data_IF_101528713292
#
_entry.id   IF_101528713292
#
_cell.length_a   1.000
_cell.length_b   1.000
_cell.length_c   1.000
_cell.angle_alpha   90.00
_cell.angle_beta   90.00
_cell.angle_gamma   90.00
#
_symmetry.space_group_name_H-M   'P 1'
#
loop_
_entity.id
_entity.type
_entity.pdbx_description
1 polymer ?
#
# COMPACT_ATOMS: atom_id res chain seq x y z
N UNK A 1 -11.77 13.38 -43.92
CA UNK A 1 -11.28 12.91 -41.85
C UNK A 1 -11.95 13.56 -41.11
N UNK A 2 -12.86 12.32 -40.62
CA UNK A 2 -13.08 13.02 -39.28
C UNK A 2 -12.87 12.26 -37.84
N UNK A 3 -11.90 13.57 -36.94
CA UNK A 3 -11.51 12.93 -35.78
C UNK A 3 -12.81 12.40 -34.88
N UNK A 4 -12.14 11.23 -34.19
CA UNK A 4 -13.26 10.78 -33.54
C UNK A 4 -12.43 10.76 -32.01
N UNK A 5 -12.92 11.26 -30.80
CA UNK A 5 -12.42 11.31 -29.05
C UNK A 5 -12.29 10.19 -28.84
N UNK A 6 -10.73 9.75 -28.99
CA UNK A 6 -10.09 8.73 -28.45
C UNK A 6 -10.05 9.08 -27.08
N UNK A 7 -10.93 7.90 -25.91
CA UNK A 7 -11.17 7.32 -24.42
C UNK A 7 -9.35 6.90 -24.19
N UNK A 8 -8.96 7.19 -23.11
CA UNK A 8 -7.56 6.29 -23.00
C UNK A 8 -8.72 4.47 -22.33
N UNK A 9 -7.78 4.10 -22.44
CA UNK A 9 -8.37 2.82 -21.96
C UNK A 9 -8.67 2.91 -20.39
N UNK A 10 -9.58 1.62 -19.82
CA UNK A 10 -9.38 1.46 -18.33
C UNK A 10 -8.30 1.82 -17.70
N UNK A 11 -7.96 2.04 -16.44
CA UNK A 11 -6.76 2.22 -15.95
C UNK A 11 -5.74 3.13 -16.22
N UNK A 12 -6.24 4.51 -16.96
CA UNK A 12 -5.44 5.45 -17.73
C UNK A 12 -5.90 6.35 -17.90
N UNK A 13 -5.27 7.51 -17.88
CA UNK A 13 -5.79 8.96 -18.20
C UNK A 13 -4.82 9.54 -19.53
N UNK A 14 -6.06 10.95 -20.06
CA UNK A 14 -5.40 11.40 -20.92
C UNK A 14 -3.98 12.54 -20.04
N UNK A 15 -2.49 12.62 -20.80
CA UNK A 15 -1.91 13.37 -20.54
C UNK A 15 -1.05 14.04 -21.30
N UNK A 16 0.31 14.64 -20.92
CA UNK A 16 1.09 14.84 -21.94
C UNK A 16 2.28 13.98 -22.08
N UNK A 17 2.70 13.03 -23.23
CA UNK A 17 4.30 12.67 -22.99
C UNK A 17 4.80 13.31 -24.38
N UNK A 18 5.76 13.54 -23.76
CA UNK A 18 7.01 14.64 -24.34
C UNK A 18 6.16 15.72 -25.37
N UNK A 19 5.14 16.29 -24.29
CA UNK A 19 4.41 17.30 -25.20
C UNK A 19 3.55 16.91 -26.39
N UNK A 20 3.40 16.07 -26.56
CA UNK A 20 2.16 14.89 -27.23
C UNK A 20 0.82 14.21 -26.76
N UNK A 21 -0.35 14.20 -26.98
CA UNK A 21 -1.23 13.74 -25.89
C UNK A 21 -1.05 12.04 -25.61
N UNK A 22 -0.60 11.41 -24.58
CA UNK A 22 -0.57 9.99 -24.43
C UNK A 22 -2.17 9.26 -23.26
N UNK A 23 -2.23 8.07 -23.35
CA UNK A 23 -2.52 7.64 -22.36
C UNK A 23 -1.70 7.30 -20.96
N UNK A 24 -1.76 7.70 -20.19
CA UNK A 24 -0.82 7.39 -19.28
C UNK A 24 -1.33 6.25 -17.86
N UNK A 25 -1.30 5.81 -17.50
CA UNK A 25 -0.99 4.71 -16.27
C UNK A 25 -1.73 5.50 -15.33
N UNK A 26 -2.68 5.45 -14.79
CA UNK A 26 -3.11 5.88 -13.06
C UNK A 26 -2.28 5.28 -12.34
N UNK A 27 -1.81 5.52 -11.00
CA UNK A 27 -1.50 4.81 -10.06
C UNK A 27 -2.23 4.20 -9.36
N UNK A 28 -2.05 2.42 -9.56
CA UNK A 28 -2.81 1.50 -8.11
C UNK A 28 -3.00 2.35 -7.01
N UNK A 29 -4.73 1.76 -6.31
CA UNK A 29 -4.71 1.82 -5.00
C UNK A 29 -5.38 0.69 -4.17
N UNK A 30 -4.71 0.34 -3.00
CA UNK A 30 -4.87 -0.60 -2.56
C UNK A 30 -5.76 0.04 -0.81
N UNK A 31 -6.35 -0.56 -0.25
CA UNK A 31 -6.96 -0.46 0.77
C UNK A 31 -7.48 -1.48 2.24
N UNK A 32 -7.16 -0.92 2.89
CA UNK A 32 -7.53 -1.81 4.28
C UNK A 32 -8.31 -1.13 5.30
N UNK A 33 -9.59 -1.55 5.72
CA UNK A 33 -10.27 -0.85 6.71
C UNK A 33 -10.77 -2.12 7.53
N UNK A 34 -10.41 -2.23 8.75
CA UNK A 34 -11.14 -3.54 9.30
C UNK A 34 -12.71 -3.98 9.56
N UNK A 35 -13.60 -2.62 9.69
CA UNK A 35 -15.01 -2.66 9.25
C UNK A 35 -15.55 -3.44 8.31
N UNK A 36 -14.93 -3.09 7.15
CA UNK A 36 -14.96 -3.05 5.49
C UNK A 36 -14.30 -4.27 4.71
N UNK A 37 -13.53 -4.41 5.53
CA UNK A 37 -12.19 -5.54 4.77
C UNK A 37 -11.02 -4.80 3.85
N UNK A 38 -10.53 -5.46 3.11
CA UNK A 38 -9.58 -5.25 2.11
C UNK A 38 -9.85 -5.52 0.64
N UNK A 39 -9.18 -4.08 -0.11
CA UNK A 39 -9.29 -3.89 -1.81
C UNK A 39 -7.80 -4.21 -2.28
N UNK A 40 -7.36 -5.04 -2.92
CA UNK A 40 -6.04 -5.04 -3.80
C UNK A 40 -6.15 -3.74 -4.73
N UNK A 41 -4.37 -3.84 -5.24
CA UNK A 41 -4.41 -2.88 -6.04
C UNK A 41 -5.16 -3.00 -7.58
N UNK A 42 -5.86 -4.34 -7.83
CA UNK A 42 -6.29 -4.45 -8.57
C UNK A 42 -7.87 -5.05 -9.05
N UNK A 43 -8.52 -4.45 -7.27
CA UNK A 43 -9.54 -4.50 -7.28
C UNK A 43 -10.29 -6.14 -6.67
N UNK A 44 -9.68 -6.88 -6.26
CA UNK A 44 -9.83 -7.93 -5.46
C UNK A 44 -10.38 -7.92 -3.90
N UNK A 45 -11.68 -8.22 -3.76
CA UNK A 45 -11.99 -7.70 -2.42
C UNK A 45 -12.17 -9.24 -1.63
N UNK A 46 -12.24 -8.80 0.02
CA UNK A 46 -12.57 -9.74 0.94
C UNK A 46 -13.24 -8.61 2.00
N UNK A 47 -13.23 -9.98 3.01
CA UNK A 47 -14.09 -9.17 4.72
C UNK A 47 -12.95 -8.99 4.94
N UNK A 48 -13.33 -8.36 6.31
CA UNK A 48 -12.85 -8.17 7.26
C UNK A 48 -11.59 -9.08 7.85
N UNK A 49 -10.26 -8.86 8.42
CA UNK A 49 -9.39 -9.65 8.71
C UNK A 49 -9.27 -9.92 10.20
N UNK A 50 -9.39 -11.37 10.49
CA UNK A 50 -9.65 -11.59 12.20
C UNK A 50 -8.01 -10.23 12.68
N UNK A 51 -8.09 -10.40 14.08
CA UNK A 51 -7.15 -9.07 14.59
C UNK A 51 -5.65 -10.04 14.52
N UNK A 52 -4.56 -8.95 14.52
CA UNK A 52 -3.28 -9.31 14.13
C UNK A 52 -2.51 -8.13 13.41
N UNK A 53 -1.25 -8.42 13.08
CA UNK A 53 -0.10 -7.47 12.34
C UNK A 53 -0.39 -8.42 10.85
N UNK A 54 -0.35 -7.95 9.96
CA UNK A 54 -0.46 -8.05 8.37
C UNK A 54 0.41 -7.35 7.75
N UNK A 55 1.66 -8.02 6.70
CA UNK A 55 1.92 -7.10 5.92
C UNK A 55 1.26 -6.38 4.71
N UNK A 56 0.68 -5.88 4.53
CA UNK A 56 -0.39 -4.88 3.61
C UNK A 56 -0.01 -4.92 2.13
N UNK A 57 1.62 -3.96 2.27
CA UNK A 57 2.11 -4.43 1.26
C UNK A 57 4.27 -4.86 1.27
N UNK A 58 4.89 -5.09 0.34
CA UNK A 58 5.86 -5.10 0.29
C UNK A 58 6.87 -5.33 -1.28
N UNK A 59 7.80 -4.64 -1.53
CA UNK A 59 8.87 -5.15 -2.28
C UNK A 59 8.75 -6.55 -2.73
N UNK A 60 8.52 -7.64 -3.41
CA UNK A 60 8.53 -9.05 -2.99
C UNK A 60 9.76 -9.07 -3.63
N UNK A 61 11.19 -8.93 -4.09
CA UNK A 61 12.65 -8.65 -4.43
C UNK A 61 13.05 -7.88 -3.86
N UNK A 62 13.63 -7.69 -3.12
CA UNK A 62 14.61 -6.72 -2.68
C UNK A 62 15.84 -6.19 -3.08
N UNK A 63 15.82 -6.89 -4.31
CA UNK A 63 16.81 -6.22 -5.23
C UNK A 63 16.31 -5.88 -6.12
N UNK A 64 15.16 -6.21 -6.54
CA UNK A 64 14.21 -5.28 -7.85
C UNK A 64 14.08 -3.84 -7.51
N UNK A 65 14.82 -3.12 -6.63
CA UNK A 65 14.32 -1.80 -6.52
C UNK A 65 14.57 -1.40 -4.45
N UNK A 66 14.28 0.26 -4.47
CA UNK A 66 14.22 0.70 -2.87
C UNK A 66 13.81 -0.33 -2.27
N UNK A 67 13.97 -1.66 -1.64
CA UNK A 67 12.95 -2.53 -0.44
C UNK A 67 12.25 -1.70 0.39
N UNK A 68 11.03 -2.44 0.67
CA UNK A 68 10.25 -2.06 1.93
C UNK A 68 8.92 -2.73 2.48
N UNK A 69 8.79 -2.73 3.30
CA UNK A 69 7.58 -3.69 3.90
C UNK A 69 6.96 -2.94 4.88
N UNK A 70 5.11 -3.01 4.35
CA UNK A 70 4.77 -2.19 5.46
C UNK A 70 3.53 -2.93 5.78
N UNK A 71 3.30 -3.26 7.20
CA UNK A 71 2.61 -3.67 8.36
C UNK A 71 1.07 -2.88 8.82
N UNK A 72 0.53 -3.22 8.96
CA UNK A 72 -0.68 -2.97 9.59
C UNK A 72 -1.00 -3.94 10.93
N UNK A 73 -1.33 -3.07 12.39
CA UNK A 73 -1.64 -3.79 13.68
C UNK A 73 -3.36 -3.99 13.35
N UNK A 74 -3.98 -4.71 13.14
CA UNK A 74 -5.45 -4.70 13.00
C UNK A 74 -6.24 -5.34 14.18
N UNK A 75 -7.06 -4.61 14.84
CA UNK A 75 -8.04 -5.29 15.50
C UNK A 75 -9.62 -4.75 15.20
N UNK A 76 -10.22 -4.71 16.43
CA UNK A 76 -11.63 -4.29 15.97
C UNK A 76 -11.59 -2.96 15.24
N UNK A 77 -10.53 -2.19 15.47
CA UNK A 77 -9.95 -0.90 14.52
C UNK A 77 -8.55 -1.03 14.21
N UNK A 78 -8.04 0.03 13.49
CA UNK A 78 -7.12 -0.08 12.67
C UNK A 78 -5.96 0.47 14.36
N UNK A 79 -4.69 -0.11 15.04
CA UNK A 79 -4.06 0.12 15.50
C UNK A 79 -2.79 0.94 15.51
N UNK A 80 -2.25 0.73 14.33
CA UNK A 80 -1.23 1.19 13.80
C UNK A 80 -0.21 0.86 12.72
N UNK A 81 0.75 1.68 12.05
CA UNK A 81 1.15 1.02 10.93
C UNK A 81 3.01 0.74 11.11
N UNK A 82 3.32 0.18 11.03
CA UNK A 82 4.72 -0.11 10.66
C UNK A 82 5.65 0.15 9.67
N UNK A 83 6.57 0.89 9.05
CA UNK A 83 6.75 0.89 7.50
C UNK A 83 8.62 0.33 7.92
N UNK A 84 8.90 -0.49 7.11
CA UNK A 84 10.70 -0.89 6.97
C UNK A 84 10.65 -0.76 5.66
N UNK A 85 11.70 0.06 5.76
CA UNK A 85 12.37 0.53 4.30
C UNK A 85 13.79 0.71 4.58
N UNK A 86 14.56 1.02 2.93
CA UNK A 86 16.34 1.21 3.49
C UNK A 86 16.85 2.62 4.43
N UNK A 87 16.03 3.72 4.13
CA UNK A 87 15.81 5.03 4.65
C UNK A 87 15.62 5.09 6.42
N UNK A 88 14.85 4.13 6.57
CA UNK A 88 13.98 4.30 8.20
C UNK A 88 12.98 3.29 8.39
N UNK A 89 12.89 3.05 9.69
CA UNK A 89 11.52 2.13 9.98
C UNK A 89 10.27 3.30 10.80
N UNK A 90 9.08 3.81 10.77
CA UNK A 90 8.41 4.32 10.89
C UNK A 90 6.83 3.41 11.57
N UNK A 91 7.18 3.89 12.45
CA UNK A 91 6.01 3.37 13.47
C UNK A 91 4.93 4.77 13.55
N UNK A 92 3.52 4.80 13.52
CA UNK A 92 2.57 5.45 14.06
C UNK A 92 1.60 4.69 13.96
N UNK A 93 1.08 4.84 15.94
CA UNK A 93 -0.07 4.32 16.49
C UNK A 93 -1.07 4.91 16.14
N UNK A 94 -2.33 4.48 16.77
CA UNK A 94 -3.42 4.96 16.16
C UNK A 94 -4.28 6.28 17.12
N UNK A 95 -2.82 6.51 18.40
CA UNK A 95 -2.85 7.63 19.00
C UNK A 95 -2.23 8.53 18.92
N UNK A 96 -1.95 8.75 17.43
CA UNK A 96 -1.43 9.66 16.31
C UNK A 96 0.11 9.91 16.58
N UNK A 97 1.47 9.06 17.69
CA UNK A 97 2.25 8.73 18.32
C UNK A 97 3.25 8.49 17.11
N UNK A 98 4.45 9.01 16.69
CA UNK A 98 5.28 8.90 15.49
C UNK A 98 6.69 8.58 16.50
N UNK A 99 7.29 7.46 16.12
CA UNK A 99 8.42 6.99 16.15
C UNK A 99 9.41 6.59 14.80
N UNK A 100 10.60 7.47 14.65
CA UNK A 100 11.40 7.23 13.77
C UNK A 100 12.43 6.51 13.83
N UNK A 101 13.29 5.19 13.77
CA UNK A 101 13.91 4.60 14.07
C UNK A 101 14.07 4.45 15.54
N UNK A 102 12.88 4.50 15.97
CA UNK A 102 12.80 3.74 17.36
C UNK A 102 12.82 5.06 18.25
N UNK A 103 12.92 6.85 18.03
CA UNK A 103 12.97 7.88 18.05
C UNK A 103 11.56 8.20 18.20
N UNK A 104 10.73 9.16 19.42
CA UNK A 104 9.78 9.58 19.50
C UNK A 104 9.79 10.94 18.61
N UNK A 105 8.81 11.03 17.36
CA UNK A 105 8.86 12.52 16.84
C UNK A 105 7.81 12.87 16.76
N UNK A 106 8.34 14.49 15.66
CA UNK A 106 6.35 14.97 15.38
C UNK A 106 5.74 14.83 13.94
N UNK A 107 4.92 15.27 13.53
CA UNK A 107 4.14 15.15 11.86
C UNK A 107 4.20 17.14 12.05
N UNK A 108 5.30 17.59 10.85
CA UNK A 108 5.36 16.88 10.07
C UNK A 108 6.86 16.35 9.89
N UNK A 109 7.81 15.45 9.38
CA UNK A 109 8.75 15.33 9.36
C UNK A 109 9.41 14.62 8.03
N UNK A 110 10.74 15.15 8.15
CA UNK A 110 11.09 14.74 6.36
C UNK A 110 12.28 13.94 7.12
N UNK A 111 12.76 12.64 6.56
CA UNK A 111 13.37 11.76 7.46
C UNK A 111 14.31 11.41 5.97
N UNK A 112 16.00 11.52 6.13
CA UNK A 112 16.63 11.44 5.39
C UNK A 112 16.26 9.92 4.31
N UNK A 113 16.84 10.47 3.32
CA UNK A 113 16.86 9.27 1.75
C UNK A 113 14.97 9.34 1.16
N UNK A 114 14.67 10.97 1.63
CA UNK A 114 13.50 11.24 0.87
C UNK A 114 11.94 10.52 1.55
N UNK A 115 12.12 10.05 2.24
CA UNK A 115 10.53 9.57 3.42
C UNK A 115 10.31 11.09 3.86
N UNK A 116 8.87 11.28 3.52
CA UNK A 116 8.34 12.76 4.20
C UNK A 116 7.01 12.15 4.78
N UNK A 117 6.63 12.77 6.11
CA UNK A 117 5.43 12.40 6.69
C UNK A 117 4.72 13.66 6.83
N UNK A 118 3.46 13.82 6.77
CA UNK A 118 2.76 14.80 6.61
C UNK A 118 1.55 14.54 7.27
N UNK A 119 0.72 15.50 7.43
CA UNK A 119 -0.96 15.39 7.98
C UNK A 119 -1.45 16.40 6.94
N UNK A 120 -2.54 15.81 6.34
CA UNK A 120 -3.51 17.09 5.48
C UNK A 120 -5.08 16.39 5.70
N UNK A 121 -6.05 16.78 6.15
CA UNK A 121 -7.12 16.76 6.43
C UNK A 121 -7.47 15.53 7.82
N UNK A 122 -6.61 15.26 8.72
CA UNK A 122 -6.71 14.35 9.43
C UNK A 122 -6.41 13.08 9.11
N UNK A 123 -5.48 12.92 7.84
CA UNK A 123 -4.95 11.80 7.46
C UNK A 123 -3.22 12.00 7.24
N UNK A 124 -2.44 10.95 7.87
CA UNK A 124 -1.16 11.23 8.08
C UNK A 124 -0.53 10.45 6.89
N UNK A 125 -0.04 11.06 5.76
CA UNK A 125 0.81 10.59 4.47
C UNK A 125 2.16 10.47 4.83
N UNK A 126 2.29 9.08 4.54
CA UNK A 126 3.89 8.73 4.34
C UNK A 126 4.75 8.72 3.01
N UNK A 127 5.47 9.42 2.65
CA UNK A 127 5.37 9.57 1.10
C UNK A 127 7.06 9.22 0.86
N UNK A 128 7.34 8.36 -0.34
CA UNK A 128 8.81 7.86 -0.98
C UNK A 128 8.43 7.54 -2.64
N UNK A 129 9.15 8.60 -3.08
CA UNK A 129 9.20 8.41 -4.52
C UNK A 129 7.79 7.81 -5.01
N UNK A 130 8.06 6.65 -5.46
CA UNK A 130 6.57 5.71 -6.77
C UNK A 130 6.08 4.86 -5.34
N UNK A 131 5.56 5.53 -3.88
CA UNK A 131 4.88 4.95 -2.90
C UNK A 131 4.36 6.17 -2.35
N UNK A 132 3.01 6.38 -2.10
CA UNK A 132 2.37 7.00 -0.94
C UNK A 132 1.32 5.97 0.12
N UNK A 133 1.80 6.18 1.03
CA UNK A 133 0.96 5.39 2.44
C UNK A 133 -0.32 6.75 2.82
N UNK A 134 -1.65 6.36 3.26
CA UNK A 134 -2.51 7.29 3.75
C UNK A 134 -3.16 6.59 4.79
N UNK A 135 -2.60 7.44 6.12
CA UNK A 135 -3.49 6.42 7.17
C UNK A 135 -3.85 7.32 7.65
N UNK A 136 -5.47 6.87 8.11
CA UNK A 136 -6.59 7.12 9.19
C UNK A 136 -6.70 6.41 10.29
N UNK A 137 -5.92 6.62 11.31
CA UNK A 137 -5.77 6.37 12.84
C UNK A 137 -7.04 5.98 13.15
N UNK A 138 -7.51 4.34 13.42
CA UNK A 138 -8.66 3.76 13.66
C UNK A 138 -9.47 3.08 12.80
N UNK A 139 -9.56 3.75 11.32
CA UNK A 139 -10.09 3.57 9.90
C UNK A 139 -9.22 2.73 8.81
N UNK A 140 -8.45 3.66 7.99
CA UNK A 140 -8.32 3.14 6.99
C UNK A 140 -6.59 3.28 6.90
N UNK A 141 -6.09 2.36 6.13
CA UNK A 141 -5.23 2.65 5.66
C UNK A 141 -4.86 2.20 4.04
N UNK A 142 -4.17 3.10 3.02
CA UNK A 142 -4.43 3.47 1.62
C UNK A 142 -2.89 3.31 0.87
N UNK A 143 -2.55 2.36 0.34
CA UNK A 143 -1.44 2.21 -0.37
C UNK A 143 -1.76 2.60 -1.85
N UNK A 144 -0.87 3.44 -1.69
CA UNK A 144 -1.41 4.16 -3.28
C UNK A 144 0.23 4.11 -4.41
N UNK A 145 0.85 3.09 -5.47
CA UNK A 145 1.82 2.67 -5.86
C UNK A 145 1.69 3.59 -7.44
N UNK A 146 2.91 4.14 -7.46
CA UNK A 146 2.76 4.62 -9.19
C UNK A 146 3.45 3.17 -10.16
N UNK A 147 2.26 3.07 -11.20
CA UNK A 147 2.90 1.99 -12.12
C UNK A 147 3.85 1.07 -12.58
N UNK A 148 5.23 1.97 -12.25
CA UNK A 148 6.39 1.25 -12.11
C UNK A 148 6.72 -0.17 -11.46
N UNK A 149 5.77 -0.28 -10.20
CA UNK A 149 5.61 -1.27 -9.20
C UNK A 149 4.54 -2.22 -9.28
N UNK A 150 4.35 -1.90 -10.63
CA UNK A 150 3.40 -2.96 -11.23
C UNK A 150 4.01 -4.74 -11.38
N UNK A 151 3.42 -5.67 -10.72
CA UNK A 151 4.14 -6.99 -10.71
C UNK A 151 5.18 -6.92 -10.03
N UNK A 152 5.78 -5.97 -8.98
CA UNK A 152 6.32 -6.47 -8.32
C UNK A 152 6.52 -6.03 -6.77
N UNK A 153 4.83 -5.72 -6.17
CA UNK A 153 4.37 -5.77 -4.89
C UNK A 153 3.77 -7.31 -4.38
N UNK A 154 4.11 -7.65 -3.11
CA UNK A 154 3.40 -8.09 -2.77
C UNK A 154 2.52 -8.00 -1.32
N UNK A 155 1.84 -9.14 -1.10
CA UNK A 155 0.88 -8.62 0.46
C UNK A 155 -0.55 -8.68 0.64
N UNK A 156 -1.44 -8.33 1.42
CA UNK A 156 -2.67 -8.34 1.64
C UNK A 156 -3.12 -7.32 -0.13
N UNK A 157 -2.43 -6.45 -0.28
CA UNK A 157 -2.47 -5.60 -1.34
C UNK A 157 -2.74 -6.42 -3.04
N UNK A 158 -1.96 -7.95 -2.89
CA UNK A 158 -1.81 -8.37 -4.22
C UNK A 158 -1.17 -8.01 -4.72
N UNK A 159 -0.63 -8.01 -6.31
CA UNK A 159 0.59 -8.02 -6.71
C UNK A 159 0.81 -6.66 -8.05
N UNK A 160 -0.27 -6.23 -7.75
CA UNK A 160 -0.80 -5.24 -8.74
C UNK A 160 -0.07 -5.30 -10.48
N UNK A 161 -0.60 -6.27 -10.70
CA UNK A 161 -0.33 -6.68 -12.54
C UNK A 161 -1.27 -6.42 -12.75
N UNK A 162 -2.71 -6.13 -13.05
CA UNK A 162 -3.45 -5.52 -13.32
C UNK A 162 -4.93 -6.78 -13.38
N UNK A 163 -4.57 -7.45 -12.59
CA UNK A 163 -5.24 -8.81 -12.45
C UNK A 163 -5.83 -9.03 -11.47
N UNK A 164 -7.33 -8.89 -11.04
CA UNK A 164 -7.74 -9.07 -10.01
C UNK A 164 -7.73 -10.81 -9.37
N UNK A 165 -8.16 -11.46 -10.86
CA UNK A 165 -8.23 -13.14 -10.49
C UNK A 165 -6.97 -13.62 -10.03
N UNK A 166 -5.60 -12.66 -10.08
CA UNK A 166 -4.76 -13.53 -9.30
C UNK A 166 -4.56 -13.42 -8.03
N UNK A 167 -5.09 -11.95 -7.37
CA UNK A 167 -4.23 -11.22 -6.37
C UNK A 167 -4.24 -11.76 -4.80
N UNK A 168 -5.09 -13.21 -4.70
CA UNK A 168 -5.14 -13.80 -3.63
C UNK A 168 -3.82 -14.86 -3.98
N UNK A 169 -2.42 -14.73 -3.39
CA UNK A 169 -1.96 -15.27 -3.33
C UNK A 169 -0.76 -15.57 -1.92
N UNK A 170 -0.56 -16.53 -1.52
CA UNK A 170 0.33 -16.23 -0.13
C UNK A 170 1.89 -15.93 -0.49
N UNK A 171 2.48 -15.55 0.70
CA UNK A 171 4.05 -15.33 0.17
C UNK A 171 4.81 -16.24 -0.92
N UNK A 172 4.73 -17.24 -1.19
CA UNK A 172 5.31 -18.18 -2.27
C UNK A 172 4.96 -18.22 -3.29
N UNK A 173 3.79 -17.25 -3.79
CA UNK A 173 3.11 -16.84 -4.51
C UNK A 173 2.10 -17.66 -5.24
N UNK A 174 1.55 -18.83 -4.15
CA UNK A 174 0.80 -19.68 -4.29
C UNK A 174 -1.03 -19.53 -4.63
N UNK A 175 -1.76 -19.24 -5.10
CA UNK A 175 -2.93 -18.92 -5.06
C UNK A 175 -3.49 -19.68 -4.09
N UNK A 176 -4.33 -18.90 -3.07
CA UNK A 176 -5.62 -19.20 -2.29
C UNK A 176 -6.75 -18.95 -2.47
N UNK A 177 -7.46 -19.75 -2.15
CA UNK A 177 -8.79 -20.29 -2.65
C UNK A 177 -9.63 -18.79 -1.57
N UNK A 178 -9.55 -17.76 -0.78
CA UNK A 178 -10.11 -16.80 0.13
C UNK A 178 -9.04 -15.91 0.40
N UNK A 179 -9.64 -14.94 0.84
CA UNK A 179 -9.04 -13.47 1.37
C UNK A 179 -8.48 -13.41 3.12
N UNK A 180 -9.15 -14.76 3.76
CA UNK A 180 -8.90 -15.24 5.06
C UNK A 180 -7.69 -16.19 4.92
N UNK A 181 -7.80 -17.16 4.20
CA UNK A 181 -6.47 -18.04 3.75
C UNK A 181 -5.70 -16.82 3.40
N UNK A 182 -5.41 -15.63 2.76
CA UNK A 182 -4.47 -14.94 2.21
C UNK A 182 -3.86 -14.00 3.46
N UNK A 183 -5.09 -13.25 4.32
CA UNK A 183 -4.76 -12.69 5.48
C UNK A 183 -3.88 -13.95 6.43
N UNK A 184 -4.14 -15.28 6.63
CA UNK A 184 -3.40 -16.07 7.36
C UNK A 184 -2.32 -16.20 6.96
N UNK A 185 -1.69 -16.36 5.49
CA UNK A 185 -0.26 -16.30 5.05
C UNK A 185 0.64 -15.38 5.14
N UNK A 186 -0.14 -13.85 5.36
CA UNK A 186 0.46 -13.02 5.25
C UNK A 186 0.79 -12.50 6.66
N UNK A 187 0.09 -13.03 7.39
CA UNK A 187 0.77 -12.45 9.64
C UNK A 187 2.08 -12.29 9.37
N UNK A 188 2.03 -11.02 9.92
CA UNK A 188 3.41 -10.83 10.51
C UNK A 188 4.21 -11.67 11.83
N UNK A 189 4.35 -12.90 12.27
CA UNK A 189 4.50 -13.71 13.38
C UNK A 189 5.96 -12.91 13.70
N UNK A 190 7.02 -12.30 13.29
CA UNK A 190 8.17 -11.84 13.57
C UNK A 190 7.96 -10.17 14.25
N UNK A 191 6.85 -10.05 14.00
CA UNK A 191 6.53 -8.38 14.18
C UNK A 191 5.27 -8.85 15.74
N UNK A 192 5.78 -8.99 17.10
CA UNK A 192 4.87 -9.10 18.32
C UNK A 192 5.54 -8.28 18.72
N UNK A 193 4.14 -7.35 19.67
CA UNK A 193 4.12 -6.52 20.48
C UNK A 193 5.25 -7.33 22.26
#
# INVERSE_FOLDING_TARGET
LRCLPSQCPLGQACGLLHGAPSCLELPGRCSLAPPTGAVSFDGAQGPAMAPGVYVIAALCDACAGPWFRLLADVGEALRGLHLFSAGAFITITSDRKLWVNGIPSTIPTEVPGGLNITEVHGSIRISQSSLEIGFIPGREVAVTAAPELGGKLCGICGNYDGNAANDLQGPDGTLVGSMEAMAKAWRAPDFTH
#
